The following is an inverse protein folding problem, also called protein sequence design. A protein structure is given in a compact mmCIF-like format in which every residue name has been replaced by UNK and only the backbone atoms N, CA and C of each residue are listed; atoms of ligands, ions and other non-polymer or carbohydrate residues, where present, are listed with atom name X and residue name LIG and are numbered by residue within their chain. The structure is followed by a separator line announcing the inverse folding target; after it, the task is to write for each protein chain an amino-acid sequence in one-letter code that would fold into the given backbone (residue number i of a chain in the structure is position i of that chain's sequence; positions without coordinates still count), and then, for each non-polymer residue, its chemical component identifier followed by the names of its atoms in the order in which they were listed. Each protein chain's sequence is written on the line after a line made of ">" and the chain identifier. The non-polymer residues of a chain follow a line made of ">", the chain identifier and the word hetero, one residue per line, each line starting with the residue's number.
data_IF_597575619227
#
_entry.id   IF_597575619227
#
_cell.length_a   1.000
_cell.length_b   1.000
_cell.length_c   1.000
_cell.angle_alpha   90.00
_cell.angle_beta   90.00
_cell.angle_gamma   90.00
#
_symmetry.space_group_name_H-M   'P 1'
#
loop_
_entity.id
_entity.type
_entity.pdbx_description
1 polymer ?
#
# COMPACT_ATOMS: atom_id res chain seq x y z
N UNK A 1 46.03 5.99 -1.36
CA UNK A 1 44.97 6.71 -0.97
C UNK A 1 44.20 6.24 -0.13
N UNK A 2 44.18 6.68 1.45
CA UNK A 2 43.31 6.49 2.27
C UNK A 2 41.72 6.63 1.85
N UNK A 3 40.73 5.58 2.01
CA UNK A 3 39.49 5.32 1.88
C UNK A 3 38.90 6.68 3.09
N UNK A 4 38.57 7.61 2.99
CA UNK A 4 37.95 8.62 4.23
C UNK A 4 36.64 7.53 4.38
N UNK A 5 36.24 7.54 5.60
CA UNK A 5 35.12 7.02 6.13
C UNK A 5 33.92 8.11 6.02
N UNK A 6 32.83 7.64 5.10
CA UNK A 6 31.50 8.50 5.16
C UNK A 6 30.77 9.60 6.02
N UNK A 7 31.24 10.69 6.26
CA UNK A 7 30.81 11.78 7.04
C UNK A 7 28.92 11.74 7.40
N UNK A 8 28.47 10.58 7.28
CA UNK A 8 27.31 10.48 6.57
C UNK A 8 26.21 10.04 8.20
N UNK A 9 27.09 9.48 9.49
CA UNK A 9 27.08 8.93 10.53
C UNK A 9 28.02 9.69 11.48
N UNK A 10 27.79 10.48 12.46
CA UNK A 10 28.95 10.50 13.14
C UNK A 10 28.38 9.21 14.59
N UNK A 11 29.70 8.95 15.18
CA UNK A 11 29.48 8.02 16.35
C UNK A 11 28.91 9.00 16.82
N UNK A 12 27.58 8.72 17.92
CA UNK A 12 27.01 9.12 19.06
C UNK A 12 28.21 9.37 20.13
N UNK A 13 28.04 10.53 20.59
CA UNK A 13 29.32 10.93 21.51
C UNK A 13 28.29 10.70 23.43
N UNK A 14 29.59 10.13 24.08
CA UNK A 14 28.88 9.95 25.45
C UNK A 14 27.18 10.50 26.21
N UNK A 15 26.89 11.73 25.75
CA UNK A 15 25.54 11.83 25.96
C UNK A 15 24.81 11.44 24.99
N UNK A 16 24.87 11.06 23.95
CA UNK A 16 24.16 11.10 22.66
C UNK A 16 23.79 9.49 23.38
N UNK A 17 24.66 8.53 23.19
CA UNK A 17 24.57 7.23 23.86
C UNK A 17 23.42 7.21 25.19
N UNK A 18 23.63 7.85 26.04
CA UNK A 18 22.63 7.77 27.12
C UNK A 18 21.08 8.09 26.82
N UNK A 19 21.31 9.56 25.41
CA UNK A 19 19.50 9.75 25.36
C UNK A 19 19.17 9.19 23.95
N UNK A 20 20.02 8.02 23.42
CA UNK A 20 19.24 7.06 22.79
C UNK A 20 18.80 6.02 23.49
N UNK A 21 19.67 5.86 24.23
CA UNK A 21 19.07 4.39 24.83
C UNK A 21 18.03 4.80 25.89
N UNK A 22 18.04 5.75 26.60
CA UNK A 22 16.43 6.24 26.79
C UNK A 22 15.54 6.56 26.17
N UNK A 23 15.39 7.09 24.61
CA UNK A 23 14.27 7.54 23.95
C UNK A 23 14.10 5.94 22.97
N UNK A 24 15.04 4.68 22.98
CA UNK A 24 14.82 3.20 22.90
C UNK A 24 13.82 2.73 23.91
N UNK A 25 14.50 2.84 24.96
CA UNK A 25 13.66 2.74 26.37
C UNK A 25 12.20 2.76 26.40
N UNK A 26 12.00 4.15 26.19
CA UNK A 26 10.73 5.27 26.25
C UNK A 26 9.57 4.72 25.15
N UNK A 27 10.48 4.54 24.15
CA UNK A 27 9.95 4.28 22.77
C UNK A 27 9.26 2.57 22.86
N UNK A 28 10.07 1.64 23.34
CA UNK A 28 10.02 0.15 23.34
C UNK A 28 8.95 -0.06 24.64
N UNK A 29 8.83 1.05 25.91
CA UNK A 29 8.22 1.23 26.88
C UNK A 29 6.22 1.64 26.38
N UNK A 30 6.42 2.42 25.43
CA UNK A 30 5.41 3.02 24.65
C UNK A 30 4.48 1.99 24.22
N UNK A 31 5.36 1.08 23.08
CA UNK A 31 4.76 0.40 22.31
C UNK A 31 4.21 -0.90 22.98
N UNK A 32 4.92 -1.22 24.53
CA UNK A 32 4.71 -2.62 25.18
C UNK A 32 3.18 -1.95 25.57
N UNK A 33 3.25 -0.64 26.15
CA UNK A 33 1.90 0.00 26.47
C UNK A 33 0.45 0.53 25.45
N UNK A 34 0.68 0.42 24.40
CA UNK A 34 0.01 0.39 23.17
C UNK A 34 -0.71 -0.91 22.94
N UNK A 35 0.42 -1.95 22.95
CA UNK A 35 0.29 -3.24 22.47
C UNK A 35 -0.83 -3.98 23.57
N UNK A 36 -0.23 -3.41 25.45
CA UNK A 36 -1.65 -3.82 26.17
C UNK A 36 -2.54 -3.37 25.98
N UNK A 37 -2.65 -2.24 25.52
CA UNK A 37 -3.82 -1.33 25.75
C UNK A 37 -4.83 -2.08 24.71
N UNK A 38 -4.28 -2.57 23.20
CA UNK A 38 -5.08 -2.98 22.24
C UNK A 38 -5.65 -4.59 22.73
N UNK A 39 -4.65 -4.97 23.24
CA UNK A 39 -4.81 -6.55 23.85
C UNK A 39 -6.12 -6.42 24.91
N UNK A 40 -5.88 -5.76 25.54
CA UNK A 40 -7.29 -5.63 26.99
C UNK A 40 -8.61 -5.18 26.16
N UNK A 41 -8.49 -4.06 24.86
CA UNK A 41 -9.13 -3.90 24.29
C UNK A 41 -10.10 -4.40 23.41
N UNK A 42 -9.37 -5.53 22.87
CA UNK A 42 -9.43 -6.27 21.88
C UNK A 42 -10.37 -7.68 22.67
N UNK A 43 -10.08 -7.83 23.41
CA UNK A 43 -10.20 -9.05 24.99
C UNK A 43 -11.64 -8.66 25.40
N UNK A 44 -12.03 -7.21 25.81
CA UNK A 44 -12.86 -6.68 26.37
C UNK A 44 -13.79 -6.78 25.02
N UNK A 45 -13.87 -6.22 23.94
CA UNK A 45 -14.72 -6.75 22.88
C UNK A 45 -14.85 -8.27 22.25
N UNK A 46 -14.17 -8.86 22.85
CA UNK A 46 -14.46 -10.23 22.55
C UNK A 46 -13.89 -10.78 21.62
N UNK A 47 -12.95 -10.05 20.68
CA UNK A 47 -12.15 -10.26 19.33
C UNK A 47 -11.35 -11.43 19.57
N UNK A 48 -10.60 -11.93 20.40
CA UNK A 48 -9.65 -12.82 21.09
C UNK A 48 -10.94 -14.57 21.06
N UNK A 49 -11.66 -14.43 21.09
CA UNK A 49 -12.85 -15.18 21.62
C UNK A 49 -12.33 -16.70 20.45
N UNK A 50 -12.69 -17.70 20.50
CA UNK A 50 -11.52 -19.11 19.80
C UNK A 50 -12.71 -19.05 18.32
N UNK A 51 -14.22 -19.08 19.40
CA UNK A 51 -15.19 -18.38 17.47
C UNK A 51 -14.57 -18.45 16.37
N UNK A 52 -13.81 -17.02 16.52
CA UNK A 52 -13.66 -16.22 15.11
C UNK A 52 -12.45 -16.64 14.56
N UNK A 53 -11.52 -17.06 15.39
CA UNK A 53 -10.24 -17.32 14.78
C UNK A 53 -10.40 -19.23 14.45
N UNK A 54 -11.39 -20.20 14.48
CA UNK A 54 -11.71 -21.12 14.52
C UNK A 54 -11.77 -21.32 12.75
N UNK A 55 -12.45 -20.43 11.92
CA UNK A 55 -12.25 -20.85 10.60
C UNK A 55 -10.99 -20.85 9.95
N UNK A 56 -10.26 -19.97 10.49
CA UNK A 56 -8.74 -19.80 10.16
C UNK A 56 -8.07 -20.93 10.38
N UNK A 57 -8.47 -22.36 11.41
CA UNK A 57 -7.58 -23.44 11.09
C UNK A 57 -8.28 -24.17 10.20
N UNK A 58 -9.63 -24.34 9.66
CA UNK A 58 -10.17 -24.73 9.04
C UNK A 58 -9.37 -24.47 7.30
N UNK A 59 -9.10 -25.77 6.86
CA UNK A 59 -8.87 -25.93 5.31
C UNK A 59 -9.54 -25.04 4.54
N UNK A 60 -10.79 -25.39 4.50
CA UNK A 60 -11.97 -24.83 3.78
C UNK A 60 -12.26 -23.82 3.37
N UNK A 61 -11.90 -22.78 4.31
CA UNK A 61 -11.84 -21.49 4.81
C UNK A 61 -10.58 -20.74 3.58
N UNK A 62 -9.42 -21.34 3.69
CA UNK A 62 -8.46 -21.49 2.93
C UNK A 62 -8.58 -21.16 1.26
N UNK A 63 -9.42 -22.71 1.08
CA UNK A 63 -9.41 -23.16 -0.17
C UNK A 63 -10.92 -22.05 -1.18
N UNK A 64 -11.72 -21.98 0.07
CA UNK A 64 -12.81 -21.76 -0.84
C UNK A 64 -12.69 -19.90 -0.89
N UNK A 65 -12.31 -19.12 -0.02
CA UNK A 65 -12.48 -17.92 0.69
C UNK A 65 -10.89 -16.85 0.10
N UNK A 66 -10.32 -17.36 0.85
CA UNK A 66 -8.90 -16.89 1.29
C UNK A 66 -7.86 -16.80 -0.07
N UNK A 67 -7.64 -17.88 -0.25
CA UNK A 67 -6.93 -18.26 -2.04
C UNK A 67 -7.55 -17.89 -2.88
N UNK A 68 -8.55 -17.85 -3.41
CA UNK A 68 -9.14 -17.46 -4.53
C UNK A 68 -9.56 -16.17 -4.50
N UNK A 69 -9.65 -15.56 -3.47
CA UNK A 69 -9.67 -13.60 -3.29
C UNK A 69 -8.60 -13.37 -3.24
N UNK A 70 -7.33 -14.08 -3.02
CA UNK A 70 -5.88 -13.54 -3.17
C UNK A 70 -5.65 -13.65 -4.44
N UNK A 71 -5.94 -14.70 -5.22
CA UNK A 71 -4.95 -14.94 -6.35
C UNK A 71 -5.90 -13.86 -7.62
N UNK A 72 -7.73 -13.69 -7.03
CA UNK A 72 -8.09 -12.95 -8.43
C UNK A 72 -7.42 -11.51 -8.00
N UNK A 73 -6.72 -11.26 -6.28
CA UNK A 73 -6.23 -9.61 -6.38
C UNK A 73 -4.93 -9.63 -7.00
N UNK A 74 -3.87 -10.60 -7.16
CA UNK A 74 -3.14 -10.93 -7.52
C UNK A 74 -2.97 -10.90 -9.36
N UNK A 75 -4.37 -11.80 -9.65
CA UNK A 75 -3.97 -11.31 -10.97
C UNK A 75 -4.79 -10.10 -11.79
N UNK A 76 -5.30 -9.25 -10.93
CA UNK A 76 -6.08 -8.32 -11.46
C UNK A 76 -4.51 -7.14 -11.06
N UNK A 77 -4.12 -6.95 -10.08
CA UNK A 77 -2.96 -6.45 -9.81
C UNK A 77 -2.18 -6.47 -10.88
N UNK A 78 -1.48 -8.18 -11.59
CA UNK A 78 -0.49 -8.25 -12.48
C UNK A 78 -0.62 -7.75 -13.79
N UNK A 79 -2.09 -7.96 -14.18
CA UNK A 79 -2.90 -7.27 -15.57
C UNK A 79 -2.43 -5.46 -14.93
N UNK A 80 -2.94 -4.69 -14.41
CA UNK A 80 -3.22 -3.47 -14.21
C UNK A 80 -1.22 -2.97 -14.31
N UNK A 81 -0.38 -3.39 -13.49
CA UNK A 81 0.76 -2.83 -13.34
C UNK A 81 1.63 -3.25 -14.82
N UNK A 82 1.30 -4.43 -15.85
CA UNK A 82 1.84 -4.68 -17.49
C UNK A 82 1.11 -3.68 -18.17
N UNK A 83 -0.37 -3.01 -17.61
CA UNK A 83 -1.25 -2.12 -18.49
C UNK A 83 -0.42 -0.64 -18.12
N UNK A 84 -0.23 -0.46 -17.23
CA UNK A 84 0.17 0.46 -16.29
C UNK A 84 1.87 1.35 -16.69
N UNK A 85 2.88 0.49 -16.91
CA UNK A 85 4.07 0.31 -17.41
C UNK A 85 4.03 0.29 -18.71
N UNK A 86 3.27 -0.21 -19.60
CA UNK A 86 3.45 0.32 -21.35
C UNK A 86 2.56 1.53 -21.48
N UNK A 87 1.64 2.04 -20.68
CA UNK A 87 1.13 3.30 -20.80
C UNK A 87 1.55 4.53 -20.23
N UNK A 88 2.34 4.11 -19.33
CA UNK A 88 3.28 4.93 -18.32
C UNK A 88 5.16 5.10 -18.84
N UNK A 89 5.26 4.00 -19.63
CA UNK A 89 6.44 4.61 -20.44
C UNK A 89 6.16 5.22 -21.70
N UNK A 90 4.79 5.10 -22.60
CA UNK A 90 4.60 5.84 -23.26
C UNK A 90 3.84 7.47 -23.57
N UNK A 91 3.51 7.57 -22.29
CA UNK A 91 3.25 8.71 -21.97
C UNK A 91 4.91 9.71 -21.18
N UNK A 92 5.29 9.09 -20.77
CA UNK A 92 6.77 9.31 -20.40
C UNK A 92 7.56 10.01 -21.33
N UNK A 93 7.56 9.00 -22.08
CA UNK A 93 8.44 8.94 -23.65
C UNK A 93 7.70 10.41 -24.08
N UNK A 94 6.22 10.61 -24.41
CA UNK A 94 6.03 11.81 -25.00
C UNK A 94 6.24 13.18 -24.36
N UNK A 95 6.35 13.05 -22.97
CA UNK A 95 6.72 14.17 -22.07
C UNK A 95 8.29 14.74 -22.62
N UNK A 96 8.83 13.73 -23.22
CA UNK A 96 10.11 14.08 -23.20
C UNK A 96 10.23 14.60 -24.91
N UNK A 97 9.26 15.02 -26.04
CA UNK A 97 9.21 14.80 -27.04
C UNK A 97 9.59 16.66 -27.48
N UNK A 98 10.04 16.73 -28.38
CA UNK A 98 10.49 18.11 -28.59
C UNK A 98 9.32 18.58 -29.47
N UNK A 99 8.23 18.23 -29.84
CA UNK A 99 7.03 18.63 -30.64
C UNK A 99 6.15 19.00 -29.18
N UNK A 100 6.22 20.63 -28.84
CA UNK A 100 5.41 21.02 -28.18
C UNK A 100 4.28 20.66 -27.84
N UNK A 101 3.43 20.47 -28.72
CA UNK A 101 1.96 20.09 -28.64
C UNK A 101 1.48 18.43 -28.30
N UNK A 102 2.74 17.44 -28.72
CA UNK A 102 2.45 16.13 -27.94
C UNK A 102 2.88 15.99 -26.66
N UNK A 103 4.40 16.92 -25.99
CA UNK A 103 4.70 17.19 -24.84
C UNK A 103 3.14 17.73 -23.66
N UNK A 104 2.51 18.46 -24.18
CA UNK A 104 1.55 19.20 -23.01
C UNK A 104 0.08 18.29 -23.34
N UNK A 105 -0.04 17.33 -24.41
CA UNK A 105 -1.07 16.32 -24.09
C UNK A 105 -0.67 15.13 -23.12
N UNK A 106 0.97 14.90 -23.40
CA UNK A 106 0.99 14.11 -22.67
C UNK A 106 1.31 14.48 -21.01
N UNK A 107 1.20 15.75 -20.79
CA UNK A 107 1.44 16.06 -19.74
C UNK A 107 0.19 16.39 -18.78
N UNK A 108 -0.91 16.81 -19.53
CA UNK A 108 -2.59 17.31 -19.23
C UNK A 108 -2.78 15.37 -18.80
N UNK A 109 -2.40 14.79 -19.17
CA UNK A 109 -3.02 13.30 -19.22
C UNK A 109 -2.22 13.03 -17.70
N UNK A 110 -1.30 13.16 -17.88
CA UNK A 110 -0.42 12.76 -16.99
C UNK A 110 -0.86 13.17 -15.17
N UNK A 111 -1.16 14.45 -15.57
CA UNK A 111 -1.13 15.69 -14.28
C UNK A 111 -2.64 15.43 -13.51
N UNK A 112 -3.62 15.33 -15.18
CA UNK A 112 -5.21 15.03 -14.80
C UNK A 112 -5.05 13.60 -13.68
N UNK A 113 -4.70 12.81 -13.90
CA UNK A 113 -5.22 11.28 -13.51
C UNK A 113 -4.41 10.83 -12.00
N UNK A 114 -3.12 12.18 -11.85
CA UNK A 114 -2.47 12.25 -10.56
C UNK A 114 -3.00 13.49 -9.98
N UNK A 115 -3.81 14.26 -10.05
CA UNK A 115 -4.20 15.04 -9.40
C UNK A 115 -6.14 14.76 -8.81
N UNK A 116 -6.33 13.71 -9.77
CA UNK A 116 -7.43 12.97 -8.95
C UNK A 116 -7.11 12.18 -8.41
N UNK A 117 -8.03 11.89 -7.01
CA UNK A 117 -8.33 10.97 -5.61
C UNK A 117 -8.32 9.27 -6.83
N UNK A 118 -7.30 8.19 -6.42
CA UNK A 118 -7.84 6.93 -6.77
C UNK A 118 -9.16 6.49 -6.42
N UNK A 119 -9.80 6.96 -5.32
CA UNK A 119 -10.50 6.57 -4.35
C UNK A 119 -12.07 7.07 -5.36
N UNK A 120 -11.80 8.28 -5.89
CA UNK A 120 -13.13 8.76 -6.94
C UNK A 120 -13.05 7.73 -8.13
N UNK A 121 -12.14 7.81 -8.75
CA UNK A 121 -11.43 7.19 -10.11
C UNK A 121 -12.56 5.53 -9.77
N UNK A 122 -12.10 5.30 -8.67
CA UNK A 122 -13.00 3.46 -8.31
C UNK A 122 -14.59 4.07 -8.64
N UNK A 123 -15.19 4.73 -7.79
CA UNK A 123 -16.93 4.85 -7.57
C UNK A 123 -17.49 5.35 -9.36
N UNK A 124 -16.40 5.73 -9.57
CA UNK A 124 -17.14 6.77 -10.98
C UNK A 124 -16.76 5.15 -11.57
N UNK A 125 -15.46 4.57 -11.84
CA UNK A 125 -15.57 3.42 -12.69
C UNK A 125 -16.98 2.53 -12.30
N UNK A 126 -16.92 2.11 -10.92
CA UNK A 126 -18.02 0.91 -10.49
C UNK A 126 -19.24 1.64 -10.96
N UNK A 127 -19.63 2.57 -10.88
CA UNK A 127 -20.70 3.41 -11.48
C UNK A 127 -21.21 3.08 -12.89
N UNK A 128 -20.06 3.70 -13.46
CA UNK A 128 -19.86 3.52 -15.36
C UNK A 128 -20.00 1.90 -15.80
N UNK A 129 -19.21 1.15 -14.86
CA UNK A 129 -19.84 -0.41 -15.26
C UNK A 129 -20.85 -0.77 -15.19
N UNK A 130 -21.71 -0.34 -13.79
CA UNK A 130 -23.46 -0.78 -13.34
C UNK A 130 -24.54 -0.15 -14.30
N UNK A 131 -23.92 0.96 -14.72
CA UNK A 131 -24.76 1.87 -15.58
C UNK A 131 -25.06 1.16 -17.30
N UNK A 132 -23.74 1.07 -17.53
CA UNK A 132 -23.64 0.16 -18.77
C UNK A 132 -23.90 -1.44 -18.91
N UNK A 133 -23.80 -2.00 -17.70
CA UNK A 133 -24.60 -3.30 -17.87
C UNK A 133 -22.70 -4.29 -18.22
N UNK A 134 -21.77 -3.86 -17.81
CA UNK A 134 -20.37 -3.88 -18.36
C UNK A 134 -19.93 -5.36 -18.23
N UNK A 135 -20.31 -5.71 -16.78
CA UNK A 135 -19.81 -6.91 -15.78
C UNK A 135 -21.13 -7.23 -15.42
N UNK A 136 -21.58 -8.69 -16.28
CA UNK A 136 -22.52 -9.09 -15.34
C UNK A 136 -22.66 -9.94 -14.19
N UNK A 137 -23.66 -9.37 -13.21
CA UNK A 137 -23.30 -10.24 -12.11
C UNK A 137 -23.32 -11.31 -11.51
N UNK A 138 -22.04 -12.08 -11.31
CA UNK A 138 -22.37 -13.31 -11.33
C UNK A 138 -22.50 -13.93 -9.94
N UNK A 139 -23.83 -14.56 -10.34
CA UNK A 139 -24.75 -14.94 -9.15
C UNK A 139 -23.48 -15.96 -8.01
#
# INVERSE_FOLDING_TARGET
>A
MAVRATVLYDAPGPRGRRINSLLTILAAAVTLLAVGWIGWTLNNNGQLTAAKWTPFLDSQTWQTYILPGLWGTLRSAFVSIILAMVLGVLLGLGRLSELAWLRWICAVIVEFFRAIPVLLLMIFAYQLFAVYNMVPPRQ
#
